data_IF_432834338006
#
_entry.id   IF_432834338006
#
_cell.length_a   1.000
_cell.length_b   1.000
_cell.length_c   1.000
_cell.angle_alpha   90.00
_cell.angle_beta   90.00
_cell.angle_gamma   90.00
#
_symmetry.space_group_name_H-M   'P 1'
#
loop_
_entity.id
_entity.type
_entity.pdbx_description
1 polymer ?
#
# COMPACT_ATOMS: atom_id res chain seq x y z
N UNK A 1 -3.86 -11.17 12.14
CA UNK A 1 -4.00 -10.37 12.39
C UNK A 1 -4.51 -9.83 10.85
N UNK A 2 -4.87 -8.05 11.14
CA UNK A 2 -6.14 -7.42 10.31
C UNK A 2 -6.17 -7.70 8.59
N UNK A 3 -4.93 -7.93 8.26
CA UNK A 3 -4.55 -8.33 7.00
C UNK A 3 -5.08 -9.84 6.78
N UNK A 4 -5.20 -10.44 7.50
CA UNK A 4 -4.82 -12.19 7.16
C UNK A 4 -6.84 -12.29 7.40
N UNK A 5 -7.07 -11.70 8.34
CA UNK A 5 -8.69 -11.73 8.69
C UNK A 5 -9.62 -11.26 7.29
N UNK A 6 -9.00 -9.73 7.45
CA UNK A 6 -9.79 -8.70 6.13
C UNK A 6 -8.39 -8.42 5.31
N UNK A 7 -8.43 -9.05 4.06
CA UNK A 7 -7.21 -8.36 2.94
C UNK A 7 -7.52 -7.48 1.92
N UNK A 8 -8.27 -6.49 2.87
CA UNK A 8 -8.52 -4.91 2.32
C UNK A 8 -7.96 -4.02 2.79
N UNK A 9 -7.16 -3.01 2.17
CA UNK A 9 -6.49 -1.80 2.62
C UNK A 9 -6.64 -0.84 1.50
N UNK A 10 -6.67 0.09 2.65
CA UNK A 10 -6.83 1.86 1.95
C UNK A 10 -6.26 2.81 2.37
N UNK A 11 -5.54 3.53 1.63
CA UNK A 11 -4.03 4.64 1.72
C UNK A 11 -4.11 5.99 0.77
N UNK A 12 -3.47 6.62 1.72
CA UNK A 12 -3.43 7.90 0.83
C UNK A 12 -1.66 7.97 0.86
N UNK A 13 -1.42 8.90 0.03
CA UNK A 13 0.00 9.53 -0.09
C UNK A 13 0.31 10.63 0.82
N UNK A 14 1.73 10.66 1.54
CA UNK A 14 1.94 11.47 2.75
C UNK A 14 1.52 13.11 2.34
N UNK A 15 1.97 13.23 0.83
CA UNK A 15 1.78 14.58 0.05
C UNK A 15 0.56 14.61 -0.57
N UNK A 16 -0.88 14.14 0.15
CA UNK A 16 -2.08 14.51 -0.63
C UNK A 16 -2.92 15.93 -1.65
N UNK A 17 -1.50 16.65 -1.29
CA UNK A 17 -1.54 18.29 -1.87
C UNK A 17 -1.35 18.23 -3.49
N UNK A 18 -0.07 17.24 -3.69
CA UNK A 18 -0.35 16.73 -5.04
C UNK A 18 0.39 15.65 -5.18
N UNK A 19 -0.74 14.84 -4.86
CA UNK A 19 -0.89 13.40 -5.21
C UNK A 19 -1.98 13.80 -4.55
N UNK A 20 -3.51 14.20 -4.75
CA UNK A 20 -4.68 13.55 -3.77
C UNK A 20 -5.85 12.35 -4.10
N UNK A 21 -5.03 11.06 -3.83
CA UNK A 21 -5.77 10.17 -4.37
C UNK A 21 -5.52 9.16 -3.24
N UNK A 22 -6.84 8.69 -2.75
CA UNK A 22 -6.94 7.50 -1.96
C UNK A 22 -7.05 6.04 -2.95
N UNK A 23 -5.81 5.10 -2.29
CA UNK A 23 -6.19 4.10 -3.43
C UNK A 23 -6.68 2.68 -2.42
N UNK A 24 -7.60 2.00 -3.37
CA UNK A 24 -8.15 0.80 -2.46
C UNK A 24 -7.43 -0.48 -3.24
N UNK A 25 -7.80 -1.41 -2.38
CA UNK A 25 -7.19 -2.94 -2.96
C UNK A 25 -7.50 -4.10 -2.22
N UNK A 26 -7.07 -4.79 -2.49
CA UNK A 26 -6.78 -6.58 -2.09
C UNK A 26 -5.12 -6.58 -1.67
N UNK A 27 -5.34 -7.33 -0.71
CA UNK A 27 -3.72 -7.27 0.26
C UNK A 27 -3.21 -8.94 -0.06
N UNK A 28 -1.96 -9.72 -0.57
CA UNK A 28 -1.60 -10.67 -0.57
C UNK A 28 -0.09 -10.51 0.59
N UNK A 29 -0.19 -11.82 1.62
CA UNK A 29 1.23 -11.51 2.61
C UNK A 29 1.84 -12.79 2.27
N UNK A 30 3.50 -12.77 1.92
CA UNK A 30 4.52 -13.64 1.60
C UNK A 30 5.15 -13.41 2.71
N UNK A 31 5.71 -14.32 3.28
CA UNK A 31 6.65 -14.78 3.97
C UNK A 31 8.15 -15.01 3.69
N UNK A 32 7.65 -15.75 2.10
CA UNK A 32 9.08 -16.12 1.91
C UNK A 32 8.36 -16.13 -0.36
N UNK A 33 10.04 -16.21 -0.67
CA UNK A 33 10.05 -15.96 -1.77
C UNK A 33 10.48 -14.86 -2.96
N UNK A 34 10.23 -14.90 -4.01
CA UNK A 34 10.55 -13.12 -4.80
C UNK A 34 9.92 -12.17 -3.78
N UNK A 35 8.77 -12.01 -3.60
CA UNK A 35 8.35 -10.41 -2.72
C UNK A 35 9.15 -10.78 -1.60
N UNK A 36 9.21 -11.49 -0.81
CA UNK A 36 10.02 -11.20 0.47
C UNK A 36 11.54 -11.05 0.80
N UNK A 37 12.08 -11.76 -0.40
CA UNK A 37 13.45 -11.61 -0.78
C UNK A 37 13.31 -10.45 -0.94
N UNK A 38 13.02 -9.27 -1.97
CA UNK A 38 13.46 -8.42 -2.37
C UNK A 38 12.97 -6.95 -1.74
N UNK A 39 12.07 -7.44 -0.34
CA UNK A 39 11.88 -6.24 0.89
C UNK A 39 12.70 -6.31 1.65
N UNK A 40 13.57 -7.42 1.96
CA UNK A 40 14.57 -8.12 2.90
C UNK A 40 15.60 -7.38 2.07
N UNK A 41 16.03 -7.20 1.17
CA UNK A 41 17.38 -6.70 0.26
C UNK A 41 16.70 -5.01 0.61
N UNK A 42 15.88 -4.29 -0.01
CA UNK A 42 15.70 -3.02 0.21
C UNK A 42 15.42 -2.37 1.62
N UNK A 43 15.26 -3.65 2.88
CA UNK A 43 15.21 -3.05 4.29
C UNK A 43 16.84 -2.79 5.18
N UNK A 44 18.11 -4.30 4.66
CA UNK A 44 19.26 -3.89 4.95
C UNK A 44 19.59 -2.87 4.30
N UNK A 45 19.01 -2.40 2.63
CA UNK A 45 19.39 -1.28 1.94
C UNK A 45 19.37 0.01 2.50
N UNK A 46 18.54 -0.01 3.22
CA UNK A 46 18.26 1.53 3.57
C UNK A 46 18.26 1.60 5.27
N UNK A 47 19.72 0.64 5.53
CA UNK A 47 20.14 0.93 6.81
C UNK A 47 19.31 0.68 8.09
N UNK A 48 17.79 0.02 8.05
CA UNK A 48 16.82 0.14 8.94
C UNK A 48 17.56 -1.07 9.84
N UNK A 49 17.99 -1.00 11.01
CA UNK A 49 18.08 -2.31 11.88
C UNK A 49 16.84 -3.43 12.19
N UNK A 50 16.17 -3.36 10.73
CA UNK A 50 14.58 -4.19 10.97
C UNK A 50 14.75 -5.05 10.15
N UNK A 51 15.06 -6.47 10.80
CA UNK A 51 14.06 -7.77 10.36
C UNK A 51 13.14 -8.09 9.23
N UNK A 52 12.76 -7.23 8.14
CA UNK A 52 10.99 -7.44 7.67
C UNK A 52 10.36 -9.37 7.86
N UNK A 53 9.48 -9.10 8.33
CA UNK A 53 8.51 -9.91 8.61
C UNK A 53 7.61 -11.05 7.70
N UNK A 54 7.50 -10.14 6.83
CA UNK A 54 6.64 -10.49 5.52
C UNK A 54 6.79 -9.27 4.37
N UNK A 55 6.34 -9.81 3.27
CA UNK A 55 6.22 -8.52 2.05
C UNK A 55 4.70 -8.62 2.08
N UNK A 56 3.63 -7.21 1.62
CA UNK A 56 2.43 -7.50 1.78
C UNK A 56 2.18 -6.50 0.40
N UNK A 57 1.64 -7.30 -0.49
CA UNK A 57 1.47 -7.20 -1.93
C UNK A 57 0.27 -6.34 -2.03
N UNK A 58 0.12 -5.16 -2.40
CA UNK A 58 -1.17 -4.51 -2.94
C UNK A 58 -1.55 -4.62 -4.08
N UNK A 59 -2.76 -5.28 -4.56
CA UNK A 59 -3.54 -5.22 -5.85
C UNK A 59 -4.33 -3.61 -5.38
N UNK A 60 -3.76 -2.76 -6.57
CA UNK A 60 -4.82 -1.71 -6.70
C UNK A 60 -5.82 -2.00 -7.12
N UNK A 61 -7.54 -1.60 -6.80
CA UNK A 61 -8.22 -2.27 -7.69
C UNK A 61 -8.99 -0.99 -7.76
N UNK A 62 -8.93 0.11 -6.87
CA UNK A 62 -10.01 1.38 -7.17
C UNK A 62 -9.19 2.74 -6.74
N UNK A 63 -9.32 4.00 -7.01
CA UNK A 63 -8.26 5.03 -7.22
C UNK A 63 -9.66 6.01 -6.52
N UNK A 64 -9.24 6.97 -5.61
CA UNK A 64 -10.52 8.12 -5.49
C UNK A 64 -9.82 9.05 -5.46
N UNK A 65 -10.24 10.37 -5.95
CA UNK A 65 -10.13 11.97 -5.89
C UNK A 65 -10.20 11.85 -4.50
N UNK A 66 -9.24 12.59 -3.45
CA UNK A 66 -9.56 13.06 -2.33
C UNK A 66 -8.86 14.95 -2.83
N UNK A 67 -8.72 15.49 -3.82
CA UNK A 67 -8.60 17.07 -3.42
C UNK A 67 -10.50 17.66 -3.46
N UNK A 68 -10.18 18.66 -2.93
CA UNK A 68 -11.02 19.48 -1.95
C UNK A 68 -12.11 20.06 -3.09
N UNK A 69 -12.74 19.95 -3.30
CA UNK A 69 -14.20 20.56 -4.15
C UNK A 69 -15.07 19.74 -4.91
N UNK A 70 -15.47 19.85 -6.21
CA UNK A 70 -16.98 19.08 -6.72
C UNK A 70 -16.69 17.74 -6.65
N UNK A 71 -14.72 17.47 -7.04
CA UNK A 71 -14.32 15.87 -7.35
C UNK A 71 -14.00 15.09 -6.33
N UNK A 72 -14.09 16.26 -5.38
CA UNK A 72 -13.63 14.92 -3.63
C UNK A 72 -14.56 13.33 -3.52
N UNK A 73 -13.90 12.44 -3.25
CA UNK A 73 -14.81 11.23 -3.19
C UNK A 73 -15.11 10.62 -4.51
N UNK A 74 -14.58 11.29 -5.29
CA UNK A 74 -15.11 10.64 -6.89
C UNK A 74 -14.17 9.08 -7.24
N UNK A 75 -14.56 8.33 -7.39
CA UNK A 75 -13.60 6.86 -8.22
C UNK A 75 -13.04 7.49 -9.70
N UNK A 76 -11.90 7.34 -9.64
CA UNK A 76 -11.19 7.55 -11.14
C UNK A 76 -11.32 6.15 -12.34
N UNK A 77 -11.36 6.60 -13.32
CA UNK A 77 -11.70 5.33 -14.40
C UNK A 77 -10.41 5.49 -15.01
#
# INVERSE_FOLDING_TARGET
MNLEANPKISFVTKDSTKCPYQFKGSVEIFTEGKYFDTVTEWGQNAMTKLSPKAAVLVKVEEIYSIQPGPEAGKKLE
#
